data_IF_323081778248
#
_entry.id   IF_323081778248
#
_cell.length_a   1.000
_cell.length_b   1.000
_cell.length_c   1.000
_cell.angle_alpha   90.00
_cell.angle_beta   90.00
_cell.angle_gamma   90.00
#
_symmetry.space_group_name_H-M   'P 1'
#
loop_
_entity.id
_entity.type
_entity.pdbx_description
1 polymer ?
#
# COMPACT_ATOMS: atom_id res chain seq x y z
N UNK A 1 7.15 -36.23 -17.74
CA UNK A 1 6.65 -34.44 -17.34
C UNK A 1 5.27 -33.90 -17.93
N UNK A 2 4.07 -34.26 -16.80
CA UNK A 2 3.07 -33.85 -16.71
C UNK A 2 2.89 -31.82 -16.64
N UNK A 3 2.78 -31.29 -17.68
CA UNK A 3 2.32 -29.80 -17.60
C UNK A 3 0.97 -29.76 -16.77
N UNK A 4 0.75 -29.57 -15.92
CA UNK A 4 -0.13 -28.65 -15.08
C UNK A 4 -0.53 -27.58 -15.34
N UNK A 5 -1.57 -27.17 -16.55
CA UNK A 5 -2.09 -26.22 -16.87
C UNK A 5 -2.34 -25.44 -16.13
N UNK A 6 -2.19 -24.44 -15.75
CA UNK A 6 -3.24 -23.56 -14.24
C UNK A 6 -4.07 -23.03 -14.89
N UNK A 7 -5.32 -23.67 -14.72
CA UNK A 7 -6.82 -23.56 -14.97
C UNK A 7 -6.99 -22.37 -13.69
N UNK A 8 -7.71 -21.75 -14.25
CA UNK A 8 -8.85 -20.91 -13.52
C UNK A 8 -8.93 -19.56 -13.20
N UNK A 9 -9.24 -18.53 -14.33
CA UNK A 9 -9.46 -17.16 -13.59
C UNK A 9 -10.65 -17.33 -12.55
N UNK A 10 -11.02 -18.37 -12.29
CA UNK A 10 -12.24 -18.38 -11.70
C UNK A 10 -11.82 -18.44 -9.95
N UNK A 11 -10.00 -18.72 -9.09
CA UNK A 11 -10.13 -18.20 -8.50
C UNK A 11 -9.53 -17.13 -7.98
N UNK A 12 -9.62 -16.03 -8.67
CA UNK A 12 -9.23 -14.88 -8.23
C UNK A 12 -10.20 -13.87 -7.30
N UNK A 13 -11.47 -14.63 -7.71
CA UNK A 13 -12.57 -13.93 -7.13
C UNK A 13 -13.38 -15.11 -6.13
N UNK A 14 -12.50 -15.67 -6.09
CA UNK A 14 -12.86 -17.02 -4.39
C UNK A 14 -13.17 -16.09 -3.16
N UNK A 15 -14.07 -16.62 -2.27
CA UNK A 15 -13.82 -16.45 -0.72
C UNK A 15 -12.86 -16.57 -0.55
N UNK A 16 -11.62 -17.49 0.03
CA UNK A 16 -10.18 -16.93 0.09
C UNK A 16 -9.27 -16.27 -0.46
N UNK A 17 -9.31 -16.05 -1.85
CA UNK A 17 -8.81 -15.13 -2.33
C UNK A 17 -9.27 -13.58 -2.01
N UNK A 18 -10.77 -13.59 -2.01
CA UNK A 18 -11.00 -12.08 -1.00
C UNK A 18 -10.14 -11.98 0.64
N UNK A 19 -10.58 -13.10 1.25
CA UNK A 19 -10.04 -12.92 2.25
C UNK A 19 -8.04 -12.86 2.14
N UNK A 20 -7.55 -13.14 1.61
CA UNK A 20 -6.08 -13.13 0.71
C UNK A 20 -6.02 -11.50 1.11
N UNK A 21 -6.35 -10.77 0.07
CA UNK A 21 -6.30 -9.46 -0.39
C UNK A 21 -6.47 -8.65 0.66
N UNK A 22 -7.75 -9.38 1.37
CA UNK A 22 -7.86 -8.34 2.94
C UNK A 22 -6.97 -8.34 3.77
N UNK A 23 -6.50 -9.32 3.97
CA UNK A 23 -5.78 -9.87 5.03
C UNK A 23 -4.18 -8.70 5.01
N UNK A 24 -3.67 -9.01 3.28
CA UNK A 24 -3.07 -8.35 2.54
C UNK A 24 -2.44 -6.63 3.23
N UNK A 25 -4.02 -5.94 2.39
CA UNK A 25 -4.17 -4.36 2.72
C UNK A 25 -4.46 -4.35 3.82
N UNK A 26 -4.90 -4.67 4.60
CA UNK A 26 -5.19 -4.71 6.37
C UNK A 26 -4.14 -4.69 6.96
N UNK A 27 -3.34 -5.76 6.47
CA UNK A 27 -1.61 -5.89 7.62
C UNK A 27 -0.84 -4.64 7.01
N UNK A 28 -0.74 -4.65 5.50
CA UNK A 28 0.58 -3.35 5.04
C UNK A 28 -0.32 -2.17 5.62
N UNK A 29 -1.29 -1.79 5.45
CA UNK A 29 -1.98 -0.76 5.95
C UNK A 29 -2.27 -0.07 6.96
N UNK A 30 -1.91 -0.66 7.65
CA UNK A 30 -1.75 -0.81 9.55
C UNK A 30 -0.41 -0.20 9.46
N UNK A 31 0.80 -1.07 8.92
CA UNK A 31 1.67 -1.15 8.94
C UNK A 31 2.18 0.41 8.47
N UNK A 32 2.00 0.73 6.82
CA UNK A 32 2.39 1.64 6.90
C UNK A 32 1.50 3.13 7.41
N UNK A 33 0.36 3.03 7.94
CA UNK A 33 -0.08 4.10 8.54
C UNK A 33 0.85 4.48 10.07
N UNK A 34 1.39 3.64 10.73
CA UNK A 34 2.03 3.37 11.61
C UNK A 34 3.44 3.82 11.56
N UNK A 35 4.46 3.42 10.09
CA UNK A 35 5.42 4.15 10.17
C UNK A 35 5.34 5.50 9.32
N UNK A 36 4.16 6.09 9.02
CA UNK A 36 3.76 7.37 8.37
C UNK A 36 3.48 8.38 10.17
N UNK A 37 2.58 7.79 10.45
CA UNK A 37 2.09 8.97 12.05
C UNK A 37 3.53 8.52 12.30
N UNK A 38 4.90 7.45 12.67
CA UNK A 38 6.20 7.92 13.74
C UNK A 38 6.66 8.88 13.13
N UNK A 39 7.01 8.78 11.47
CA UNK A 39 7.95 9.94 10.78
C UNK A 39 7.33 11.41 10.37
N UNK A 40 5.99 11.17 10.53
CA UNK A 40 5.39 12.34 10.66
C UNK A 40 4.96 13.61 11.75
N UNK A 41 5.30 12.62 13.04
CA UNK A 41 5.30 13.20 14.10
C UNK A 41 7.13 13.71 14.33
N UNK A 42 8.01 12.66 13.73
CA UNK A 42 9.26 13.06 14.48
C UNK A 42 9.45 14.15 13.35
N UNK A 43 9.58 14.23 12.16
CA UNK A 43 9.37 15.23 11.08
C UNK A 43 9.08 16.40 11.02
N UNK A 44 7.28 16.96 11.68
CA UNK A 44 6.40 17.69 11.34
C UNK A 44 6.06 17.94 13.21
N UNK A 45 6.35 16.75 13.83
CA UNK A 45 4.94 17.39 15.25
C UNK A 45 3.81 16.68 15.19
N UNK A 46 3.43 16.47 13.73
CA UNK A 46 2.22 15.88 13.48
C UNK A 46 1.92 14.72 14.24
N UNK A 47 0.47 14.94 15.08
CA UNK A 47 -0.49 13.91 15.67
C UNK A 47 -1.39 12.75 14.56
N UNK A 48 -1.60 11.67 15.03
CA UNK A 48 -2.31 10.78 14.00
C UNK A 48 -3.24 11.36 13.23
N UNK A 49 -4.28 12.16 14.05
CA UNK A 49 -5.45 12.37 13.22
C UNK A 49 -5.18 13.71 12.08
N UNK A 50 -3.52 14.39 12.71
CA UNK A 50 -2.94 15.48 11.56
C UNK A 50 -2.86 14.17 10.35
N UNK A 51 -2.06 13.56 10.29
CA UNK A 51 -1.56 12.44 9.02
C UNK A 51 -2.67 12.21 8.04
N UNK A 52 -3.90 11.96 9.44
CA UNK A 52 -4.85 11.40 8.09
C UNK A 52 -5.67 12.66 7.40
N UNK A 53 -5.45 13.92 8.01
CA UNK A 53 -5.59 15.00 7.32
C UNK A 53 -5.02 15.55 6.28
N UNK A 54 -3.71 15.00 6.32
CA UNK A 54 -3.30 15.27 5.39
C UNK A 54 -3.05 14.01 3.98
N UNK A 55 -3.82 12.44 4.48
CA UNK A 55 -4.57 12.34 3.14
C UNK A 55 -5.46 12.60 2.68
N UNK A 56 -6.30 13.04 3.56
CA UNK A 56 -8.14 13.75 3.09
C UNK A 56 -7.86 15.09 2.17
N UNK A 57 -6.44 15.87 2.80
CA UNK A 57 -6.10 16.87 1.63
C UNK A 57 -5.52 16.98 0.54
N UNK A 58 -5.60 15.47 0.10
CA UNK A 58 -5.41 15.03 -1.62
C UNK A 58 -6.81 15.41 -2.54
N UNK A 59 -7.84 15.22 -1.53
CA UNK A 59 -9.35 15.46 -2.05
C UNK A 59 -9.78 16.68 -2.21
N UNK A 60 -9.33 17.57 -0.62
CA UNK A 60 -10.23 18.25 0.04
C UNK A 60 -9.52 19.69 0.15
N UNK A 61 -7.75 19.55 -0.57
CA UNK A 61 -6.76 20.66 0.01
C UNK A 61 -6.88 20.91 1.28
N UNK A 62 -6.15 22.26 1.39
CA UNK A 62 -5.96 23.14 3.09
C UNK A 62 -7.39 22.87 3.88
N UNK A 63 -8.82 22.74 3.66
CA UNK A 63 -9.28 22.89 4.20
C UNK A 63 -10.21 21.43 5.11
N UNK A 64 -8.89 20.43 4.59
CA UNK A 64 -8.74 19.39 5.48
C UNK A 64 -8.36 18.96 6.83
N UNK A 65 -7.43 19.88 6.98
CA UNK A 65 -6.87 20.95 8.05
C UNK A 65 -7.82 21.09 9.57
N UNK A 66 -9.28 21.79 9.04
CA UNK A 66 -9.91 22.42 9.69
C UNK A 66 -11.07 21.59 10.05
N UNK A 67 -11.00 20.33 9.04
CA UNK A 67 -12.23 19.47 8.91
C UNK A 67 -12.59 18.69 10.64
N UNK A 68 -12.12 18.31 11.04
CA UNK A 68 -12.06 17.88 12.21
C UNK A 68 -12.23 16.17 12.22
N UNK A 69 -12.78 15.46 12.76
CA UNK A 69 -13.16 13.88 12.99
C UNK A 69 -13.78 13.91 11.49
N UNK A 70 -14.14 14.57 11.00
CA UNK A 70 -14.82 14.10 9.83
C UNK A 70 -13.51 13.81 8.28
N UNK A 71 -12.80 14.44 8.22
CA UNK A 71 -11.23 14.49 7.59
C UNK A 71 -10.69 13.71 7.85
N UNK A 72 -10.18 13.29 9.06
CA UNK A 72 -9.26 12.34 10.02
C UNK A 72 -10.33 10.87 9.67
N UNK A 73 -11.38 10.44 9.10
CA UNK A 73 -12.34 9.36 9.03
C UNK A 73 -12.42 8.81 7.52
N UNK A 74 -12.47 10.57 6.56
CA UNK A 74 -11.96 10.51 5.20
C UNK A 74 -10.41 10.18 5.43
N UNK A 75 -10.04 10.37 5.47
CA UNK A 75 -8.05 10.08 5.18
C UNK A 75 -7.79 8.58 5.74
N UNK A 76 -8.12 8.24 7.01
CA UNK A 76 -8.02 6.99 7.61
C UNK A 76 -8.87 5.76 6.06
N UNK A 77 -10.26 5.93 5.45
CA UNK A 77 -10.72 5.27 4.76
C UNK A 77 -10.34 5.30 3.46
N UNK A 78 -9.67 6.47 2.86
CA UNK A 78 -8.81 6.70 1.78
C UNK A 78 -7.78 5.97 1.51
N UNK A 79 -6.72 6.10 2.68
CA UNK A 79 -5.62 5.37 3.33
C UNK A 79 -6.03 4.12 2.76
N UNK A 80 -6.84 3.20 3.27
CA UNK A 80 -7.10 1.45 3.02
C UNK A 80 -7.92 1.36 2.10
N UNK A 81 -8.77 2.11 1.28
CA UNK A 81 -8.61 1.98 0.06
C UNK A 81 -7.78 1.82 -1.48
N UNK A 82 -6.62 2.54 -0.95
CA UNK A 82 -5.41 2.53 -1.38
C UNK A 82 -4.46 1.31 -1.79
N UNK A 83 -4.35 0.94 0.34
CA UNK A 83 -3.90 -0.58 0.80
C UNK A 83 -4.35 -1.17 0.19
N UNK A 84 -5.81 -1.24 0.12
CA UNK A 84 -6.63 -2.78 -0.66
C UNK A 84 -6.35 -3.04 -2.12
N UNK A 85 -6.36 -1.50 -2.78
CA UNK A 85 -6.16 -1.28 -4.29
C UNK A 85 -4.73 -2.28 -4.47
N UNK A 86 -3.52 -1.81 -3.64
CA UNK A 86 -1.98 -2.64 -4.17
C UNK A 86 -2.41 -3.84 -3.76
N UNK A 87 -2.73 -4.18 -2.54
CA UNK A 87 -2.70 -5.60 -2.24
C UNK A 87 -3.54 -6.61 -3.83
N UNK A 88 -4.92 -5.75 -4.12
CA UNK A 88 -5.77 -6.62 -5.07
C UNK A 88 -4.67 -6.20 -6.38
N UNK A 89 -4.12 -5.59 -6.95
CA UNK A 89 -3.58 -5.35 -8.51
C UNK A 89 -2.02 -6.29 -7.86
N UNK A 90 -1.52 -6.50 -6.97
CA UNK A 90 -0.32 -7.19 -6.77
C UNK A 90 -1.20 -8.99 -6.87
N UNK A 91 -2.15 -9.44 -6.16
CA UNK A 91 -2.54 -10.89 -6.15
C UNK A 91 -3.59 -11.09 -7.15
N UNK A 92 -3.80 -10.14 -8.09
CA UNK A 92 -4.17 -10.38 -9.43
C UNK A 92 -2.96 -10.48 -10.09
N UNK A 93 -2.01 -9.78 -10.52
CA UNK A 93 -0.82 -9.93 -11.49
C UNK A 93 -0.07 -11.22 -10.50
N UNK A 94 -0.05 -11.72 -9.60
CA UNK A 94 0.66 -13.01 -9.27
C UNK A 94 1.00 -13.98 -9.85
N UNK A 95 -0.25 -14.47 -10.27
CA UNK A 95 -0.07 -16.38 -10.93
C UNK A 95 0.80 -15.82 -12.39
N UNK A 96 0.75 -14.73 -13.11
CA UNK A 96 1.11 -14.49 -14.06
C UNK A 96 2.68 -13.88 -14.25
N UNK A 97 3.31 -13.59 -13.14
CA UNK A 97 4.91 -13.25 -12.88
C UNK A 97 5.57 -14.27 -12.58
N UNK A 98 6.27 -14.82 -13.28
CA UNK A 98 7.54 -15.63 -12.58
C UNK A 98 8.21 -14.99 -11.31
N UNK A 99 9.22 -13.84 -11.61
CA UNK A 99 9.27 -13.16 -10.45
C UNK A 99 8.83 -13.31 -9.14
N UNK A 100 7.37 -13.09 -9.42
CA UNK A 100 6.18 -13.04 -7.82
C UNK A 100 6.40 -14.30 -7.03
N UNK A 101 6.54 -15.46 -8.20
CA UNK A 101 6.32 -16.87 -7.45
C UNK A 101 7.58 -17.28 -6.92
N UNK A 102 8.60 -16.84 -7.61
CA UNK A 102 9.84 -17.67 -7.84
C UNK A 102 10.59 -16.81 -6.38
N UNK A 103 10.58 -15.75 -6.27
CA UNK A 103 11.38 -15.16 -5.41
C UNK A 103 10.18 -13.47 -4.76
N UNK A 104 9.69 -14.14 -4.22
CA UNK A 104 8.53 -12.82 -3.44
C UNK A 104 9.10 -12.02 -2.74
N UNK A 105 10.38 -12.11 -1.75
CA UNK A 105 10.90 -11.20 -1.14
C UNK A 105 11.27 -9.93 -1.94
N UNK A 106 11.92 -10.26 -3.25
CA UNK A 106 12.39 -9.30 -3.99
C UNK A 106 11.00 -8.65 -4.90
N UNK A 107 10.25 -9.43 -5.23
CA UNK A 107 9.03 -9.06 -6.01
C UNK A 107 8.25 -7.98 -4.69
N UNK A 108 8.26 -7.90 -3.37
CA UNK A 108 7.64 -7.32 -2.35
C UNK A 108 8.35 -6.21 -2.21
N UNK A 109 9.92 -6.08 -2.12
CA UNK A 109 10.31 -4.93 -2.25
C UNK A 109 10.45 -4.18 -3.49
N UNK A 110 10.19 -4.80 -4.48
CA UNK A 110 9.59 -4.08 -5.36
C UNK A 110 8.51 -3.35 -6.25
N UNK A 111 7.50 -4.00 -4.74
CA UNK A 111 5.97 -3.52 -4.99
C UNK A 111 6.18 -2.02 -4.33
N UNK A 112 7.37 -2.07 -3.03
CA UNK A 112 7.41 -1.02 -1.97
C UNK A 112 7.95 0.42 -2.69
N UNK A 113 8.73 0.03 -3.73
CA UNK A 113 9.26 0.82 -4.50
C UNK A 113 8.41 1.50 -5.45
N UNK A 114 7.39 0.83 -6.33
CA UNK A 114 6.31 1.07 -6.83
C UNK A 114 5.76 1.82 -6.23
N UNK A 115 4.69 1.30 -5.08
CA UNK A 115 3.78 1.61 -4.30
C UNK A 115 4.38 3.07 -3.79
N UNK A 116 5.35 3.39 -3.66
CA UNK A 116 5.85 4.92 -2.86
C UNK A 116 5.98 5.63 -4.73
N UNK A 117 6.84 5.36 -5.55
CA UNK A 117 6.51 6.06 -6.78
C UNK A 117 5.67 6.52 -6.78
N UNK A 118 4.72 5.44 -7.27
CA UNK A 118 3.17 5.79 -7.85
C UNK A 118 2.62 7.17 -6.65
N UNK A 119 2.67 7.15 -5.89
CA UNK A 119 2.09 8.03 -4.19
C UNK A 119 2.62 9.07 -4.74
N UNK A 120 4.06 9.11 -4.85
CA UNK A 120 4.95 10.46 -4.89
C UNK A 120 5.25 11.17 -5.92
N UNK A 121 5.15 10.27 -6.98
CA UNK A 121 5.23 10.93 -8.29
C UNK A 121 3.88 11.48 -9.36
N UNK A 122 2.95 10.36 -9.14
CA UNK A 122 1.84 10.79 -9.74
C UNK A 122 0.71 11.35 -8.48
N UNK A 123 0.36 10.48 -7.62
CA UNK A 123 -0.86 10.77 -6.74
C UNK A 123 -0.80 12.17 -6.17
N UNK A 124 0.32 12.56 -5.38
CA UNK A 124 0.18 13.48 -4.87
C UNK A 124 0.84 14.73 -5.57
N UNK A 125 1.69 14.99 -6.49
CA UNK A 125 1.63 15.49 -7.65
C UNK A 125 0.28 16.32 -8.32
N UNK A 126 -0.40 15.45 -8.73
CA UNK A 126 -2.17 15.31 -9.59
C UNK A 126 -3.37 16.02 -8.06
N UNK A 127 -2.78 15.49 -6.92
CA UNK A 127 -3.91 16.13 -5.61
C UNK A 127 -3.47 17.10 -5.38
N UNK A 128 -4.48 17.92 -4.58
CA UNK A 128 -5.18 18.88 -4.00
C UNK A 128 -3.97 18.84 -2.48
N UNK A 129 -3.21 17.98 -2.35
CA UNK A 129 -2.28 18.26 -0.85
C UNK A 129 -1.12 19.11 -1.44
N UNK A 130 -0.88 19.89 -0.04
CA UNK A 130 0.19 21.11 0.20
C UNK A 130 1.09 20.24 -0.67
N UNK A 131 2.46 20.91 -1.18
CA UNK A 131 3.21 20.52 -1.90
C UNK A 131 4.68 20.52 -1.25
N UNK A 132 5.28 19.69 -1.09
CA UNK A 132 6.30 20.13 0.19
C UNK A 132 7.50 19.88 -0.86
N UNK A 133 8.95 21.14 -0.42
CA UNK A 133 10.05 20.52 -1.37
C UNK A 133 10.64 19.09 -1.22
N UNK A 134 11.11 18.81 -2.23
CA UNK A 134 11.74 17.50 -2.80
C UNK A 134 12.74 17.13 -1.30
N UNK A 135 13.14 16.38 -0.29
CA UNK A 135 13.72 15.72 0.21
C UNK A 135 14.55 14.80 0.40
N UNK A 136 15.59 14.45 -0.16
CA UNK A 136 16.38 13.37 -0.41
C UNK A 136 16.42 11.96 1.28
N UNK A 137 17.02 12.25 1.67
CA UNK A 137 16.76 11.80 2.92
C UNK A 137 15.37 11.07 3.63
N UNK A 138 14.28 12.20 3.53
CA UNK A 138 12.73 11.76 3.75
C UNK A 138 12.41 10.74 2.62
N UNK A 139 13.11 11.16 1.62
CA UNK A 139 12.64 10.16 -0.02
C UNK A 139 13.28 8.47 0.45
N UNK A 140 14.17 8.87 0.96
CA UNK A 140 14.74 7.33 1.21
C UNK A 140 13.86 6.65 2.57
N UNK A 141 14.01 7.27 3.45
CA UNK A 141 13.10 6.63 4.55
C UNK A 141 12.10 6.10 4.32
N UNK A 142 11.41 6.82 3.39
CA UNK A 142 9.46 6.74 2.95
C UNK A 142 9.91 5.12 2.02
N UNK A 143 10.83 5.41 1.15
CA UNK A 143 11.05 4.19 -0.02
C UNK A 143 11.27 3.11 1.22
N UNK A 144 12.15 2.92 1.78
CA UNK A 144 12.54 1.67 2.92
C UNK A 144 11.48 1.28 3.63
N UNK A 145 10.80 1.98 4.34
CA UNK A 145 9.57 1.23 5.05
C UNK A 145 8.43 1.09 3.55
N UNK A 146 8.17 1.42 3.15
CA UNK A 146 7.09 0.94 1.78
C UNK A 146 8.09 -0.54 0.97
N UNK A 147 9.01 -0.78 1.70
CA UNK A 147 9.38 -1.52 0.71
C UNK A 147 9.38 -2.57 1.91
N UNK A 148 9.69 -2.36 3.24
CA UNK A 148 9.84 -3.48 4.28
C UNK A 148 8.40 -3.51 5.01
N UNK A 149 7.21 -2.74 5.29
CA UNK A 149 6.02 -2.68 5.55
C UNK A 149 4.74 -2.64 4.74
N UNK A 150 4.96 -2.32 3.30
CA UNK A 150 4.03 -2.59 2.09
C UNK A 150 4.11 -3.63 1.21
N UNK A 151 4.97 -3.69 0.81
CA UNK A 151 5.43 -4.43 -0.46
C UNK A 151 6.06 -6.10 0.40
N UNK A 152 6.56 -6.14 1.22
CA UNK A 152 6.97 -7.29 2.01
C UNK A 152 5.83 -8.38 2.25
N UNK A 153 4.63 -7.38 3.32
CA UNK A 153 4.05 -8.34 3.62
C UNK A 153 2.40 -8.55 2.50
N UNK A 154 2.72 -7.73 1.56
CA UNK A 154 1.66 -7.74 0.72
C UNK A 154 2.26 -9.25 -0.23
N UNK A 155 3.60 -8.71 -0.69
CA UNK A 155 3.92 -10.30 -1.32
C UNK A 155 3.90 -11.83 -0.31
N UNK A 156 4.35 -11.98 0.70
CA UNK A 156 4.30 -12.46 1.69
C UNK A 156 3.30 -13.72 1.59
N UNK A 157 1.61 -13.00 1.93
CA UNK A 157 0.46 -13.19 2.25
C UNK A 157 -0.01 -13.61 0.89
N UNK A 158 0.37 -13.29 0.22
CA UNK A 158 -0.07 -13.50 -1.38
C UNK A 158 0.67 -14.93 -1.56
N UNK A 159 1.94 -15.25 -1.44
CA UNK A 159 2.39 -16.04 -1.87
C UNK A 159 1.88 -17.24 -1.39
N UNK A 160 1.39 -17.26 0.18
CA UNK A 160 0.99 -18.45 1.14
C UNK A 160 0.07 -19.05 0.65
N UNK A 161 -1.13 -17.84 0.25
CA UNK A 161 -2.12 -18.09 -0.81
C UNK A 161 -2.39 -19.79 -1.44
N UNK A 162 -1.39 -18.69 -2.67
CA UNK A 162 -1.02 -19.30 -4.02
C UNK A 162 0.16 -20.73 -3.17
N UNK A 163 0.65 -20.86 -2.46
CA UNK A 163 1.37 -22.37 -2.24
C UNK A 163 0.58 -23.06 -1.11
N UNK A 164 -0.59 -22.83 -1.06
CA UNK A 164 -1.41 -23.34 -0.49
C UNK A 164 -2.35 -24.21 -1.12
N UNK A 165 -2.63 -23.59 -2.48
CA UNK A 165 -3.89 -24.03 -2.96
C UNK A 165 -3.03 -24.97 -4.49
N UNK A 166 -1.79 -25.82 -4.13
CA UNK A 166 -1.31 -26.47 -4.95
C UNK A 166 -1.12 -28.04 -3.90
#
# INVERSE_FOLDING_TARGET
MEQRTFTSTSSLTSPDSLKTIFWAGLVSGILDAMAACIVFYLAKGFNPGQVMQYIASGCFGMTAFSGGITMISIGFILHFVIAFAIAAVYFMIFPYMKIMRTQPVISGLLLGVIAWAFMNLLVIPLSLAPKEPFNLAAAIVSIVWHMVLVGLPVALITKKHFDRGI
#
